data_IF_594885548340
#
_entry.id   IF_594885548340
#
_cell.length_a   1.000
_cell.length_b   1.000
_cell.length_c   1.000
_cell.angle_alpha   90.00
_cell.angle_beta   90.00
_cell.angle_gamma   90.00
#
_symmetry.space_group_name_H-M   'P 1'
#
loop_
_entity.id
_entity.type
_entity.pdbx_description
1 polymer ?
#
# COMPACT_ATOMS: atom_id res chain seq x y z
N UNK A 1 -14.04 0.67 3.27
CA UNK A 1 -13.25 2.24 3.53
C UNK A 1 -12.34 1.02 4.74
N UNK A 2 -11.25 1.61 4.56
CA UNK A 2 -10.53 0.84 5.81
C UNK A 2 -9.52 1.79 6.39
N UNK A 3 -9.87 1.71 8.08
CA UNK A 3 -9.41 2.88 8.76
C UNK A 3 -7.55 2.72 9.42
N UNK A 4 -6.69 2.92 8.64
CA UNK A 4 -5.54 2.54 9.51
C UNK A 4 -5.69 3.41 10.41
N UNK A 5 -5.11 2.72 11.78
CA UNK A 5 -4.78 3.77 13.18
C UNK A 5 -3.45 3.46 12.70
N UNK A 6 -2.41 4.58 13.38
CA UNK A 6 -1.13 4.78 13.25
C UNK A 6 -1.10 3.91 14.02
N UNK A 7 -0.59 2.59 14.11
CA UNK A 7 -0.31 1.96 14.84
C UNK A 7 1.16 1.45 14.94
N UNK A 8 1.86 1.72 15.88
CA UNK A 8 3.51 1.74 16.01
C UNK A 8 3.58 0.74 15.72
N UNK A 9 3.24 -0.48 16.29
CA UNK A 9 3.59 -1.79 15.89
C UNK A 9 1.96 -2.52 15.98
N UNK A 10 1.93 -3.33 14.94
CA UNK A 10 1.24 -4.55 14.79
C UNK A 10 1.69 -5.77 14.96
N UNK A 11 1.31 -6.49 15.65
CA UNK A 11 1.50 -7.84 15.82
C UNK A 11 0.26 -8.96 14.95
N UNK A 12 0.99 -9.57 14.24
CA UNK A 12 0.35 -10.63 13.34
C UNK A 12 0.57 -12.23 13.81
N UNK A 13 -0.88 -12.88 13.15
CA UNK A 13 -0.80 -14.24 13.19
C UNK A 13 -1.73 -14.80 12.30
N UNK A 14 -0.64 -16.19 11.76
CA UNK A 14 -1.56 -16.75 10.89
C UNK A 14 -0.10 -16.76 9.68
N UNK A 15 -0.39 -17.97 8.75
CA UNK A 15 0.39 -18.27 7.70
C UNK A 15 0.28 -16.94 6.40
N UNK A 16 -1.18 -16.82 6.22
CA UNK A 16 -0.94 -15.44 5.00
C UNK A 16 -1.46 -14.33 5.46
N UNK A 17 -0.63 -12.90 5.33
CA UNK A 17 -0.69 -11.94 6.05
C UNK A 17 -0.76 -10.73 4.52
N UNK A 18 -1.60 -10.12 4.53
CA UNK A 18 -1.30 -8.87 3.28
C UNK A 18 -1.35 -7.28 4.16
N UNK A 19 0.02 -6.75 3.73
CA UNK A 19 0.24 -5.75 4.86
C UNK A 19 0.11 -4.64 3.18
N UNK A 20 -0.57 -3.50 3.90
CA UNK A 20 -0.10 -2.31 3.03
C UNK A 20 0.04 -0.79 4.11
N UNK A 21 1.36 -0.71 3.16
CA UNK A 21 2.52 0.44 4.33
C UNK A 21 2.46 1.68 3.37
N UNK A 22 2.93 2.66 4.10
CA UNK A 22 3.02 3.94 3.13
C UNK A 22 5.10 4.47 3.17
N UNK A 23 5.57 3.99 2.33
CA UNK A 23 6.99 4.32 2.35
C UNK A 23 7.75 5.66 1.77
N UNK A 24 8.51 5.96 2.71
CA UNK A 24 8.74 7.80 1.88
C UNK A 24 10.36 8.01 2.10
N UNK A 25 10.86 8.82 1.78
CA UNK A 25 12.64 9.34 1.81
C UNK A 25 13.26 9.23 2.60
N UNK A 26 13.14 9.38 3.89
CA UNK A 26 13.96 9.36 4.84
C UNK A 26 13.89 8.97 6.01
N UNK A 27 12.43 8.94 6.57
CA UNK A 27 12.53 8.71 7.84
C UNK A 27 11.02 7.39 7.90
N UNK A 28 10.38 6.99 6.83
CA UNK A 28 9.08 6.26 7.30
C UNK A 28 9.81 4.69 6.08
N UNK A 29 10.23 4.08 7.10
CA UNK A 29 10.89 2.64 6.92
C UNK A 29 9.49 2.11 7.39
N UNK A 30 9.14 0.81 7.20
CA UNK A 30 8.46 -0.78 7.49
C UNK A 30 9.52 -1.33 7.41
N UNK A 31 9.47 -1.40 9.11
CA UNK A 31 10.36 -2.62 9.59
C UNK A 31 8.91 -4.32 10.11
N UNK A 32 9.64 -5.21 9.23
CA UNK A 32 9.47 -6.42 9.41
C UNK A 32 10.35 -6.85 10.68
N UNK A 33 9.39 -7.99 11.63
CA UNK A 33 10.46 -8.61 12.70
C UNK A 33 9.37 -9.48 13.09
N UNK A 34 10.62 -10.81 12.31
CA UNK A 34 10.08 -12.12 12.27
C UNK A 34 10.59 -13.20 13.41
N UNK A 35 10.40 -13.18 14.58
CA UNK A 35 10.64 -14.27 15.31
C UNK A 35 10.31 -15.94 15.08
N UNK A 36 11.38 -16.87 14.81
CA UNK A 36 11.63 -17.97 15.25
C UNK A 36 11.32 -18.75 16.12
N UNK A 37 11.00 -20.00 16.18
CA UNK A 37 11.31 -21.04 17.31
C UNK A 37 10.45 -21.43 18.26
N UNK A 38 10.89 -22.62 19.38
CA UNK A 38 10.23 -22.65 20.69
C UNK A 38 11.01 -22.84 21.54
N UNK A 39 11.43 -21.77 22.06
CA UNK A 39 12.05 -21.62 23.00
C UNK A 39 13.82 -20.92 22.84
N UNK A 40 14.42 -20.97 23.47
CA UNK A 40 15.64 -19.89 23.49
C UNK A 40 16.34 -20.96 22.68
N UNK A 41 17.89 -20.38 21.86
CA UNK A 41 17.84 -18.92 21.31
C UNK A 41 16.97 -18.22 20.64
N UNK A 42 16.41 -17.68 20.26
CA UNK A 42 15.35 -16.61 19.65
C UNK A 42 16.40 -16.18 18.21
N UNK A 43 15.28 -16.73 17.18
CA UNK A 43 16.31 -16.05 16.03
C UNK A 43 15.42 -15.07 15.38
N UNK A 44 15.32 -14.28 14.88
CA UNK A 44 15.17 -13.32 14.47
C UNK A 44 14.89 -13.00 12.91
N UNK A 45 14.80 -12.45 11.82
CA UNK A 45 14.79 -11.66 10.66
C UNK A 45 14.58 -10.35 10.78
N UNK A 46 15.46 -9.43 10.57
CA UNK A 46 14.46 -8.08 10.76
C UNK A 46 14.57 -7.45 9.26
N UNK A 47 13.62 -6.79 8.50
CA UNK A 47 13.71 -6.73 7.15
C UNK A 47 13.31 -4.87 7.54
N UNK A 48 13.49 -3.98 6.85
CA UNK A 48 14.25 -2.94 6.56
C UNK A 48 13.47 -2.82 4.94
N UNK A 49 12.22 -2.39 4.83
CA UNK A 49 11.85 -2.01 3.39
C UNK A 49 11.51 -0.40 3.39
N UNK A 50 12.73 0.44 2.52
CA UNK A 50 12.89 1.80 2.20
C UNK A 50 12.80 2.04 0.54
N UNK A 51 12.48 3.64 0.77
CA UNK A 51 12.55 3.37 -1.06
C UNK A 51 14.49 3.75 -1.21
N UNK A 52 14.86 3.36 -0.59
CA UNK A 52 16.33 2.71 -1.12
C UNK A 52 16.48 1.22 -1.28
N UNK A 53 15.61 0.87 -1.28
CA UNK A 53 15.03 -0.51 -1.18
C UNK A 53 15.38 -1.65 0.01
N UNK A 54 15.25 -2.84 -0.20
CA UNK A 54 14.98 -3.92 1.02
C UNK A 54 16.30 -4.40 1.87
N UNK A 55 16.72 -4.08 3.00
CA UNK A 55 17.65 -4.68 3.86
C UNK A 55 17.17 -5.73 4.97
N UNK A 56 17.79 -6.91 4.81
CA UNK A 56 17.36 -8.27 5.66
C UNK A 56 18.64 -8.05 6.95
N UNK A 57 18.35 -8.16 8.09
CA UNK A 57 19.32 -8.51 9.29
C UNK A 57 19.16 -9.73 9.94
N UNK A 58 19.96 -10.98 10.04
CA UNK A 58 19.29 -11.87 11.06
C UNK A 58 20.10 -12.17 12.07
N UNK A 59 19.62 -11.65 13.29
CA UNK A 59 20.29 -11.63 14.25
C UNK A 59 19.58 -12.95 15.26
N UNK A 60 20.81 -13.80 16.24
CA UNK A 60 20.72 -14.82 17.30
C UNK A 60 21.30 -14.55 18.41
N UNK A 61 20.42 -14.72 19.32
CA UNK A 61 20.64 -14.62 20.58
C UNK A 61 21.75 -15.56 21.00
N UNK A 62 23.35 -14.83 21.23
CA UNK A 62 24.23 -15.21 22.08
C UNK A 62 25.41 -15.31 21.13
N UNK A 63 25.14 -14.80 19.60
CA UNK A 63 25.95 -14.10 18.53
C UNK A 63 25.64 -13.32 17.87
N UNK A 64 25.89 -12.19 18.04
CA UNK A 64 25.64 -10.94 16.74
C UNK A 64 26.59 -11.73 15.30
N UNK A 65 25.79 -12.57 14.41
CA UNK A 65 26.42 -12.62 13.52
C UNK A 65 25.54 -12.47 12.33
N UNK A 66 25.98 -11.14 12.06
CA UNK A 66 25.42 -10.46 10.59
C UNK A 66 25.78 -11.18 9.16
N UNK A 67 25.10 -12.59 9.51
CA UNK A 67 25.57 -13.27 8.46
C UNK A 67 24.20 -12.85 7.49
N UNK A 68 25.04 -12.85 6.42
CA UNK A 68 24.14 -12.34 5.12
C UNK A 68 23.16 -11.21 5.22
N UNK A 69 24.04 -10.03 4.96
CA UNK A 69 23.23 -8.57 4.75
C UNK A 69 23.05 -9.04 2.99
N UNK A 70 22.06 -9.39 2.61
CA UNK A 70 21.59 -9.03 1.28
C UNK A 70 21.03 -7.88 1.05
N UNK A 71 21.85 -7.20 0.59
CA UNK A 71 21.35 -5.90 0.70
C UNK A 71 20.85 -5.72 -0.95
N UNK A 72 19.37 -5.67 -0.87
CA UNK A 72 18.89 -5.42 -2.33
C UNK A 72 18.97 -3.75 -2.68
N UNK A 73 19.36 -3.09 -3.74
CA UNK A 73 19.68 -1.27 -3.78
C UNK A 73 18.83 -1.62 -5.23
N UNK A 74 17.34 -2.13 -5.02
CA UNK A 74 16.60 -1.75 -6.00
C UNK A 74 15.40 -0.90 -5.58
N UNK A 75 15.31 0.06 -5.63
CA UNK A 75 14.99 1.99 -5.73
C UNK A 75 13.36 1.45 -5.12
N UNK A 76 12.73 1.30 -4.63
CA UNK A 76 11.58 1.38 -4.41
C UNK A 76 10.53 2.66 -4.98
N UNK A 77 10.17 2.59 -5.41
CA UNK A 77 8.98 3.99 -5.69
C UNK A 77 8.43 4.70 -4.67
N UNK A 78 8.40 5.66 -4.37
CA UNK A 78 7.90 6.55 -2.96
C UNK A 78 6.34 6.18 -3.34
N UNK A 79 5.40 5.97 -1.83
CA UNK A 79 4.18 5.65 -2.12
C UNK A 79 3.68 4.64 -1.28
N UNK A 80 2.78 4.14 -1.46
CA UNK A 80 1.72 2.66 -1.05
C UNK A 80 2.38 1.50 -1.88
N UNK A 81 3.23 0.76 -0.80
CA UNK A 81 3.52 -0.74 -0.94
C UNK A 81 2.69 -1.45 -0.40
N UNK A 82 2.28 -2.64 -1.00
CA UNK A 82 1.58 -3.85 -0.63
C UNK A 82 2.41 -5.06 -0.73
N UNK A 83 2.38 -5.41 1.13
CA UNK A 83 3.35 -6.65 1.23
C UNK A 83 2.70 -7.99 1.29
N UNK A 84 2.15 -8.88 0.54
CA UNK A 84 1.81 -10.10 0.38
C UNK A 84 2.71 -11.18 1.31
N UNK A 85 2.82 -11.50 2.73
CA UNK A 85 3.20 -12.34 3.61
C UNK A 85 3.08 -13.92 3.22
N UNK A 86 3.60 -14.85 3.08
CA UNK A 86 3.34 -15.81 2.82
C UNK A 86 4.24 -17.13 4.16
N UNK A 87 3.94 -17.66 4.71
CA UNK A 87 4.85 -18.27 5.71
C UNK A 87 4.20 -19.62 5.73
N UNK A 88 4.90 -20.47 4.84
CA UNK A 88 4.86 -22.00 4.73
C UNK A 88 6.40 -22.73 5.36
N UNK A 89 7.11 -23.30 4.38
CA UNK A 89 8.53 -23.48 4.98
C UNK A 89 9.72 -22.51 4.81
N UNK A 90 8.98 -21.79 3.87
CA UNK A 90 9.66 -20.61 3.59
C UNK A 90 9.03 -19.57 3.88
N UNK A 91 9.79 -18.43 4.10
CA UNK A 91 8.88 -17.33 4.25
C UNK A 91 8.85 -16.54 3.15
N UNK A 92 8.03 -15.64 2.05
CA UNK A 92 7.73 -15.14 1.10
C UNK A 92 7.13 -14.01 1.23
N UNK A 93 7.95 -12.16 0.55
CA UNK A 93 7.62 -11.55 0.70
C UNK A 93 7.25 -10.86 -0.99
N UNK A 94 5.87 -10.54 -0.92
CA UNK A 94 5.75 -9.60 -2.71
C UNK A 94 5.62 -8.98 -2.53
N UNK A 95 6.44 -7.96 -2.65
CA UNK A 95 6.07 -6.30 -2.75
C UNK A 95 5.40 -5.90 -4.07
N UNK A 96 4.63 -5.11 -3.86
CA UNK A 96 3.98 -4.60 -4.90
C UNK A 96 3.91 -2.79 -5.04
N UNK A 97 4.30 -2.21 -5.59
CA UNK A 97 5.13 -0.40 -5.91
C UNK A 97 4.71 -0.20 -6.90
N UNK A 98 3.52 0.45 -7.03
CA UNK A 98 3.13 1.54 -8.33
C UNK A 98 3.60 0.97 -9.93
N UNK A 99 2.76 -0.33 -10.09
CA UNK A 99 3.61 -1.51 -11.09
C UNK A 99 4.68 -1.85 -11.10
N UNK A 100 5.70 -1.67 -9.93
CA UNK A 100 6.74 -2.96 -9.92
C UNK A 100 6.39 -3.49 -9.44
N UNK A 101 6.30 -5.06 -9.46
CA UNK A 101 6.34 -6.59 -8.64
C UNK A 101 8.13 -6.86 -8.22
N UNK A 102 8.07 -6.81 -7.09
CA UNK A 102 9.57 -7.62 -6.20
C UNK A 102 9.21 -8.84 -5.55
N UNK A 103 9.53 -10.09 -5.56
CA UNK A 103 9.34 -11.21 -4.98
C UNK A 103 10.72 -11.06 -4.16
N UNK A 104 10.45 -11.37 -2.99
CA UNK A 104 11.56 -12.00 -1.76
C UNK A 104 11.43 -12.84 -1.12
N UNK A 105 12.36 -13.56 -1.22
CA UNK A 105 12.45 -14.99 -0.90
C UNK A 105 13.22 -15.26 0.65
N UNK A 106 12.74 -15.16 1.90
CA UNK A 106 13.74 -15.27 2.78
C UNK A 106 13.51 -17.25 3.18
N UNK A 107 14.82 -17.97 3.86
CA UNK A 107 14.40 -19.28 4.16
C UNK A 107 14.88 -19.01 5.51
N UNK A 108 14.12 -20.32 6.50
CA UNK A 108 14.38 -20.48 7.84
C UNK A 108 13.48 -21.84 8.04
N UNK A 109 14.56 -22.79 8.56
CA UNK A 109 13.66 -24.16 8.91
C UNK A 109 13.40 -24.04 10.48
N UNK A 110 12.80 -23.01 10.91
CA UNK A 110 12.30 -22.66 12.15
C UNK A 110 11.04 -22.30 12.18
N UNK A 111 9.89 -22.78 12.63
CA UNK A 111 8.62 -22.45 12.47
C UNK A 111 8.56 -21.04 12.69
N UNK A 112 7.64 -20.16 12.20
CA UNK A 112 7.49 -18.41 12.72
C UNK A 112 6.96 -18.79 13.77
N UNK A 113 7.10 -17.68 15.23
CA UNK A 113 6.24 -17.98 16.32
C UNK A 113 5.42 -16.20 16.36
N UNK A 114 6.44 -15.33 15.84
CA UNK A 114 5.80 -13.96 15.67
C UNK A 114 5.92 -13.22 14.70
N UNK A 115 4.91 -12.61 14.23
CA UNK A 115 5.28 -11.59 12.75
C UNK A 115 4.62 -10.05 13.42
N UNK A 116 5.29 -9.21 13.14
CA UNK A 116 5.43 -8.13 13.87
C UNK A 116 5.87 -7.16 12.35
N UNK A 117 5.21 -5.96 12.94
CA UNK A 117 4.72 -4.87 11.32
C UNK A 117 5.32 -3.06 11.86
N UNK A 118 5.79 -2.60 11.96
CA UNK A 118 6.32 -1.47 12.38
C UNK A 118 6.51 -0.44 11.36
N UNK A 119 6.10 0.49 11.35
CA UNK A 119 5.80 1.22 10.67
C UNK A 119 5.06 2.86 10.46
N UNK A 120 4.87 3.85 9.63
CA UNK A 120 4.19 5.50 9.53
C UNK A 120 3.07 5.11 9.77
N UNK A 121 2.38 4.45 8.65
CA UNK A 121 0.66 4.24 8.47
C UNK A 121 0.46 2.13 7.54
N UNK A 122 0.50 1.85 8.86
CA UNK A 122 0.33 0.17 8.26
C UNK A 122 -1.29 -0.17 8.33
N UNK A 123 -1.84 -0.88 7.10
CA UNK A 123 -3.02 -1.56 7.39
C UNK A 123 -2.32 -3.02 7.18
N UNK A 124 -3.79 -3.84 8.05
CA UNK A 124 -3.60 -5.40 7.58
C UNK A 124 -4.72 -5.76 6.95
N UNK A 125 -4.51 -7.30 5.90
CA UNK A 125 -5.62 -7.43 5.28
C UNK A 125 -6.95 -6.69 5.01
N UNK A 126 -6.32 -5.35 4.65
CA UNK A 126 -7.33 -4.18 4.24
C UNK A 126 -6.75 -3.85 2.54
N UNK A 127 -7.92 -4.18 1.92
CA UNK A 127 -8.17 -4.43 0.07
C UNK A 127 -8.67 -3.09 -0.33
N UNK A 128 -8.34 -2.25 0.08
CA UNK A 128 -9.69 -0.86 -0.06
C UNK A 128 -8.37 0.46 -0.71
N UNK A 129 -9.15 0.84 -1.67
CA UNK A 129 -8.23 1.62 -2.60
C UNK A 129 -8.26 2.59 -2.15
N UNK A 130 -9.32 3.29 -0.98
CA UNK A 130 -9.40 4.32 0.16
C UNK A 130 -8.76 3.72 1.33
N UNK A 131 -7.35 4.52 1.94
CA UNK A 131 -6.97 4.59 3.04
C UNK A 131 -7.34 5.62 3.79
N UNK A 132 -7.81 6.07 5.26
CA UNK A 132 -7.81 6.91 6.05
C UNK A 132 -7.40 6.43 7.14
N UNK A 133 -6.50 7.51 7.15
CA UNK A 133 -5.49 7.62 8.95
C UNK A 133 -6.64 8.36 9.63
N UNK A 134 -6.65 8.06 10.80
CA UNK A 134 -6.68 8.27 12.48
C UNK A 134 -5.53 8.93 12.97
N UNK A 135 -6.27 10.18 13.35
CA UNK A 135 -5.18 11.35 14.01
C UNK A 135 -5.52 11.48 14.93
N UNK A 136 -5.62 10.72 16.00
CA UNK A 136 -5.87 10.92 17.28
C UNK A 136 -4.89 11.97 18.15
N UNK A 137 -5.43 13.65 18.28
CA UNK A 137 -4.58 14.52 19.53
C UNK A 137 -3.32 14.26 18.88
N UNK A 138 -2.78 15.38 17.81
CA UNK A 138 -1.16 15.74 17.85
C UNK A 138 -1.03 15.79 16.42
N UNK A 139 0.66 16.01 15.74
CA UNK A 139 0.71 16.41 14.59
C UNK A 139 1.28 14.77 13.83
N UNK A 140 0.91 15.11 12.51
CA UNK A 140 0.92 13.74 11.52
C UNK A 140 1.71 14.01 10.43
N UNK A 141 2.27 13.50 9.50
CA UNK A 141 3.33 14.24 8.49
C UNK A 141 2.40 13.38 6.99
N UNK A 142 2.46 13.94 6.32
CA UNK A 142 1.83 13.79 4.81
C UNK A 142 2.84 13.79 3.68
N UNK A 143 3.55 12.72 3.37
CA UNK A 143 4.99 12.66 2.35
C UNK A 143 4.46 13.51 1.28
N UNK A 144 5.14 14.79 0.74
CA UNK A 144 5.09 15.45 -0.75
C UNK A 144 6.20 14.85 -1.48
N UNK A 145 5.23 14.52 -2.84
CA UNK A 145 6.58 14.43 -4.30
C UNK A 145 6.75 15.77 -4.61
N UNK A 146 8.18 15.61 -5.19
CA UNK A 146 8.80 16.67 -5.20
C UNK A 146 7.94 17.93 -6.56
N UNK A 147 7.95 17.26 -7.49
CA UNK A 147 7.05 17.53 -8.40
C UNK A 147 6.15 16.96 -8.68
N UNK A 148 5.03 16.81 -9.49
CA UNK A 148 3.62 17.11 -9.15
C UNK A 148 2.11 17.30 -8.03
N UNK A 149 0.86 16.90 -8.33
CA UNK A 149 -0.07 17.01 -7.80
C UNK A 149 -0.06 16.11 -6.63
N UNK A 150 0.23 16.52 -5.33
CA UNK A 150 -0.34 15.63 -4.04
C UNK A 150 -1.68 15.83 -3.66
N UNK A 151 -2.82 15.11 -3.78
CA UNK A 151 -3.76 15.12 -3.06
C UNK A 151 -4.49 13.75 -2.55
N UNK A 152 -4.90 14.65 -1.04
CA UNK A 152 -5.48 14.06 -0.31
C UNK A 152 -6.53 14.64 0.51
N UNK A 153 -7.39 14.01 1.36
CA UNK A 153 -8.71 14.71 1.59
C UNK A 153 -8.51 14.84 3.10
N UNK A 154 -9.49 15.51 4.20
CA UNK A 154 -9.41 16.19 5.13
C UNK A 154 -10.49 15.34 5.54
N UNK A 155 -10.96 15.07 6.93
CA UNK A 155 -12.23 14.35 7.37
C UNK A 155 -12.42 14.54 8.75
N UNK A 156 -13.40 15.29 9.32
CA UNK A 156 -13.47 14.86 10.90
C UNK A 156 -14.44 14.71 11.67
N UNK A 157 -14.81 14.36 13.11
CA UNK A 157 -16.28 14.40 13.25
C UNK A 157 -16.71 15.32 13.83
N UNK A 158 -16.22 16.58 13.61
CA UNK A 158 -16.32 17.88 14.67
C UNK A 158 -15.49 18.61 13.38
N UNK A 159 -16.02 20.18 13.70
CA UNK A 159 -15.60 21.17 12.49
C UNK A 159 -14.26 21.34 13.54
N UNK A 160 -13.30 21.85 12.72
CA UNK A 160 -12.06 21.87 12.87
C UNK A 160 -11.22 22.91 11.73
N UNK A 161 -9.70 23.06 12.41
CA UNK A 161 -9.17 24.43 11.81
C UNK A 161 -8.08 23.43 11.96
N UNK A 162 -7.59 22.90 10.65
CA UNK A 162 -6.36 21.90 10.38
C UNK A 162 -5.11 23.15 9.84
N UNK A 163 -4.01 23.08 10.55
CA UNK A 163 -3.03 23.86 9.88
C UNK A 163 -1.69 22.68 9.57
N UNK A 164 -1.40 22.89 8.16
CA UNK A 164 -0.50 22.61 7.30
C UNK A 164 0.36 23.14 7.71
N UNK A 165 1.89 22.62 7.71
CA UNK A 165 3.14 22.99 8.10
C UNK A 165 3.99 22.41 7.44
N UNK A 166 5.29 23.14 6.94
CA UNK A 166 6.37 22.52 6.48
C UNK A 166 7.45 23.95 7.01
N UNK A 167 8.72 23.51 7.81
CA UNK A 167 9.86 24.85 7.75
C UNK A 167 9.16 25.60 8.95
N UNK A 168 9.15 27.26 8.62
CA UNK A 168 8.37 27.90 8.93
C UNK A 168 7.04 28.60 8.33
N UNK A 169 6.80 28.01 7.03
CA UNK A 169 6.06 28.02 6.79
C UNK A 169 4.42 27.27 7.06
N UNK A 170 3.24 28.13 7.63
CA UNK A 170 2.14 27.00 7.69
C UNK A 170 0.99 28.35 6.94
N UNK A 171 -0.05 26.79 6.87
CA UNK A 171 -1.45 27.55 6.61
C UNK A 171 -2.60 26.72 7.27
N UNK A 172 -2.94 27.52 8.07
CA UNK A 172 -4.23 26.81 8.87
C UNK A 172 -5.50 26.82 7.21
N UNK A 173 -6.04 26.15 7.30
CA UNK A 173 -7.36 25.49 6.51
C UNK A 173 -8.61 26.00 7.18
N UNK A 174 -9.75 26.50 6.52
CA UNK A 174 -10.80 26.67 6.39
C UNK A 174 -11.81 27.20 5.34
N UNK A 175 -13.09 27.51 5.22
CA UNK A 175 -13.77 28.31 4.51
C UNK A 175 -14.25 29.43 4.53
N UNK A 176 -14.53 30.18 3.45
CA UNK A 176 -14.32 31.52 3.11
C UNK A 176 -16.25 31.47 2.65
N UNK A 177 -16.53 33.00 3.56
CA UNK A 177 -17.63 33.22 3.11
C UNK A 177 -17.71 33.97 1.88
N UNK A 178 -18.02 33.70 0.75
CA UNK A 178 -17.88 34.82 -0.68
C UNK A 178 -18.14 35.98 0.08
N UNK A 179 -17.80 37.40 -0.72
CA UNK A 179 -17.59 38.68 -0.87
C UNK A 179 -16.82 39.32 -0.19
N UNK A 180 -16.26 40.35 -0.96
CA UNK A 180 -15.88 41.67 -0.43
C UNK A 180 -14.52 42.03 0.16
N UNK A 181 -13.57 42.86 -0.76
CA UNK A 181 -12.71 43.58 -0.83
C UNK A 181 -11.58 43.95 0.65
N UNK A 182 -10.07 43.81 -0.19
CA UNK A 182 -9.30 44.67 0.39
C UNK A 182 -8.57 44.68 2.05
N UNK A 183 -7.33 44.04 1.51
CA UNK A 183 -6.11 44.62 2.25
C UNK A 183 -6.18 45.04 3.98
N UNK A 184 -5.11 44.07 4.40
CA UNK A 184 -4.02 44.32 5.48
C UNK A 184 -3.45 43.30 5.70
N UNK A 185 -2.23 43.08 5.80
CA UNK A 185 -1.33 42.38 6.26
C UNK A 185 -1.63 41.18 7.77
N UNK A 186 -2.38 40.30 7.50
CA UNK A 186 -2.59 38.98 8.72
C UNK A 186 -4.09 38.33 7.53
N UNK A 187 -3.41 37.29 6.97
CA UNK A 187 -4.24 36.82 6.22
C UNK A 187 -5.38 36.03 6.51
N UNK A 188 -6.74 36.55 6.05
CA UNK A 188 -7.71 36.46 6.83
C UNK A 188 -8.87 35.51 5.70
N UNK A 189 -8.31 34.60 4.67
CA UNK A 189 -9.28 34.04 3.69
C UNK A 189 -10.18 32.74 4.42
N UNK A 190 -9.81 32.42 5.60
CA UNK A 190 -10.45 30.86 6.15
C UNK A 190 -11.15 31.09 7.67
N UNK A 191 -11.60 32.25 7.80
CA UNK A 191 -12.21 32.23 9.22
C UNK A 191 -12.96 31.36 9.73
N UNK A 192 -13.82 30.36 8.95
CA UNK A 192 -14.50 29.14 9.53
C UNK A 192 -13.75 28.01 9.65
N UNK A 193 -14.21 27.01 10.43
CA UNK A 193 -13.34 25.99 10.52
C UNK A 193 -13.84 24.70 9.57
N UNK A 194 -13.48 24.37 9.02
CA UNK A 194 -14.06 22.80 8.20
C UNK A 194 -15.12 22.25 8.54
N UNK A 195 -16.08 22.47 7.80
CA UNK A 195 -17.51 21.33 8.57
C UNK A 195 -17.08 19.41 9.00
N UNK A 196 -17.72 19.21 9.79
CA UNK A 196 -17.48 18.05 10.31
C UNK A 196 -18.51 17.33 9.33
N UNK A 197 -18.25 15.61 9.03
CA UNK A 197 -18.95 14.74 8.68
C UNK A 197 -18.87 15.50 6.86
N UNK A 198 -18.05 15.74 6.36
CA UNK A 198 -17.56 16.51 4.98
C UNK A 198 -16.09 16.29 5.20
N UNK A 199 -15.98 15.25 3.12
CA UNK A 199 -14.99 15.33 3.12
C UNK A 199 -13.80 16.69 2.06
N UNK A 200 -13.37 17.16 2.76
CA UNK A 200 -12.13 18.17 2.31
C UNK A 200 -10.61 17.93 1.56
N UNK A 201 -11.09 17.93 0.38
CA UNK A 201 -10.03 17.58 -1.07
C UNK A 201 -8.87 18.64 -0.19
N UNK A 202 -7.96 18.30 -0.58
CA UNK A 202 -6.59 19.47 -0.44
C UNK A 202 -5.84 19.14 -1.58
N UNK A 203 -5.30 19.70 -2.69
CA UNK A 203 -4.63 19.81 -3.54
C UNK A 203 -3.46 20.59 -3.51
N UNK A 204 -2.11 19.98 -3.44
CA UNK A 204 -0.67 20.67 -2.99
C UNK A 204 0.35 20.39 -4.35
N UNK A 205 0.13 21.23 -5.04
CA UNK A 205 1.50 21.40 -6.08
C UNK A 205 2.76 21.88 -5.74
N UNK A 206 4.18 21.22 -5.55
CA UNK A 206 5.30 21.53 -5.33
C UNK A 206 5.89 21.73 -6.78
N UNK A 207 6.83 22.09 -6.38
CA UNK A 207 8.02 22.50 -7.31
C UNK A 207 9.29 22.19 -6.60
N UNK A 208 9.86 21.49 -7.00
CA UNK A 208 11.49 20.98 -6.34
C UNK A 208 11.39 21.08 -5.18
N UNK A 209 9.86 21.06 -4.21
CA UNK A 209 9.93 21.37 -2.84
C UNK A 209 10.30 22.66 -2.56
N UNK A 210 10.69 23.61 -2.92
CA UNK A 210 11.16 25.05 -2.87
C UNK A 210 10.02 25.75 -2.74
N UNK A 211 8.91 25.84 -3.54
CA UNK A 211 7.32 26.03 -3.23
C UNK A 211 6.29 24.86 -3.58
N UNK A 212 5.21 25.35 -2.98
CA UNK A 212 4.35 24.82 -3.14
C UNK A 212 3.09 25.43 -3.11
N UNK A 213 1.97 25.32 -3.94
CA UNK A 213 0.53 25.68 -4.18
C UNK A 213 -0.31 25.04 -3.67
N UNK A 214 -1.62 25.75 -2.95
CA UNK A 214 -2.09 25.05 -1.62
C UNK A 214 -3.66 24.95 -2.42
N UNK A 215 -4.06 24.51 -2.65
CA UNK A 215 -5.83 24.52 -3.15
C UNK A 215 -6.66 23.47 -2.26
N UNK A 216 -8.01 24.24 -1.94
CA UNK A 216 -9.09 23.50 -1.28
C UNK A 216 -10.30 22.82 -1.80
N UNK A 217 -10.39 22.29 -2.27
CA UNK A 217 -11.29 21.51 -3.41
C UNK A 217 -11.06 21.79 -4.28
N UNK A 218 -11.75 22.31 -5.72
CA UNK A 218 -11.90 22.71 -6.59
C UNK A 218 -11.46 24.37 -6.58
N UNK A 219 -11.72 24.83 -5.88
CA UNK A 219 -11.10 26.24 -5.69
C UNK A 219 -9.91 27.36 -5.95
N UNK A 220 -9.83 26.63 -7.56
CA UNK A 220 -8.80 27.28 -8.08
C UNK A 220 -8.35 29.21 -8.13
N UNK A 221 -9.27 29.89 -8.14
CA UNK A 221 -9.44 31.04 -7.24
C UNK A 221 -8.88 31.34 -6.24
N UNK A 222 -8.67 30.71 -5.46
CA UNK A 222 -8.52 31.53 -3.85
C UNK A 222 -6.69 30.37 -3.64
N UNK A 223 -6.09 30.62 -4.20
CA UNK A 223 -4.59 29.53 -4.29
C UNK A 223 -3.72 29.93 -3.38
N UNK A 224 -3.28 29.63 -2.23
CA UNK A 224 -2.14 29.89 -1.63
C UNK A 224 -0.96 29.41 -1.90
N UNK A 225 -0.13 30.57 -2.41
CA UNK A 225 1.32 29.72 -2.56
C UNK A 225 2.05 30.05 -1.33
N UNK A 226 3.54 29.29 -1.00
CA UNK A 226 3.93 29.72 0.14
C UNK A 226 5.41 28.60 -0.66
N UNK A 227 6.63 29.36 0.11
CA UNK A 227 8.09 28.93 -0.50
C UNK A 227 8.48 28.35 0.97
N UNK A 228 9.56 27.78 0.57
CA UNK A 228 10.21 26.82 2.35
C UNK A 228 11.32 27.20 2.01
N UNK A 229 11.99 27.31 3.10
CA UNK A 229 14.11 27.35 3.16
C UNK A 229 14.67 26.77 2.18
N UNK A 230 13.94 25.25 2.77
CA UNK A 230 14.47 24.28 2.41
C UNK A 230 14.04 23.12 1.32
N UNK A 231 14.12 21.86 1.54
CA UNK A 231 13.33 21.07 0.32
C UNK A 231 12.93 20.44 1.55
N UNK A 232 11.79 20.41 1.51
CA UNK A 232 10.90 19.41 2.17
C UNK A 232 9.81 18.05 1.80
N UNK A 233 10.27 16.99 2.18
CA UNK A 233 9.83 15.93 1.56
C UNK A 233 8.66 15.69 2.32
N UNK A 234 7.94 15.89 3.27
CA UNK A 234 6.36 15.77 3.70
C UNK A 234 6.05 17.45 4.71
N UNK A 235 4.42 16.82 4.91
CA UNK A 235 3.90 18.70 4.91
C UNK A 235 3.02 17.94 6.51
N UNK A 236 3.67 18.88 8.11
CA UNK A 236 3.04 18.39 8.89
C UNK A 236 1.50 18.69 8.96
N UNK A 237 0.67 18.01 9.52
CA UNK A 237 -0.42 17.93 9.81
C UNK A 237 -1.48 18.17 11.13
N UNK A 238 -2.13 19.13 11.61
CA UNK A 238 -2.27 19.08 12.97
C UNK A 238 -3.55 19.49 12.83
N UNK A 239 -4.81 19.09 13.84
CA UNK A 239 -5.85 19.15 13.90
C UNK A 239 -6.16 19.86 14.87
N UNK A 240 -5.47 20.84 15.70
CA UNK A 240 -5.42 21.86 16.78
C UNK A 240 -6.17 21.00 18.26
N UNK A 241 -6.02 19.80 18.53
CA UNK A 241 -6.48 19.42 19.78
C UNK A 241 -7.76 18.49 19.10
N UNK A 242 -8.26 18.49 18.08
CA UNK A 242 -9.55 17.67 17.00
C UNK A 242 -8.73 16.53 16.87
N UNK A 243 -9.85 15.65 16.75
CA UNK A 243 -9.50 14.45 16.33
C UNK A 243 -9.94 14.28 14.56
N UNK A 244 -9.18 13.81 13.41
CA UNK A 244 -9.31 13.99 12.47
C UNK A 244 -8.97 12.98 11.75
N UNK A 245 -9.21 12.35 10.17
CA UNK A 245 -8.76 11.79 9.33
C UNK A 245 -8.04 12.28 8.62
N UNK A 246 -6.62 11.42 7.77
CA UNK A 246 -6.33 11.92 6.16
C UNK A 246 -6.82 10.35 5.38
N UNK A 247 -7.19 11.22 4.31
CA UNK A 247 -7.65 9.72 2.85
C UNK A 247 -6.62 10.19 2.30
N UNK A 248 -5.82 9.16 2.12
CA UNK A 248 -4.86 9.40 0.61
C UNK A 248 -5.44 7.82 -0.02
N UNK A 249 -5.63 8.94 -1.19
CA UNK A 249 -6.16 8.23 -2.38
C UNK A 249 -5.29 6.95 -3.22
N UNK A 250 -5.26 5.55 -2.77
CA UNK A 250 -4.33 4.63 -3.50
C UNK A 250 -5.03 4.61 -4.98
N UNK A 251 -4.21 5.43 -5.81
CA UNK A 251 -4.27 5.16 -7.08
C UNK A 251 -4.56 3.34 -7.30
N UNK A 252 -6.06 3.10 -7.87
CA UNK A 252 -5.78 1.42 -7.96
C UNK A 252 -4.63 1.01 -9.14
N UNK A 253 -4.02 0.20 -8.14
CA UNK A 253 -3.08 -0.73 -9.30
C UNK A 253 -3.87 -1.21 -10.18
N UNK A 254 -3.58 -0.68 -11.27
CA UNK A 254 -3.93 -1.13 -12.40
C UNK A 254 -3.31 -2.27 -13.10
N UNK A 255 -2.81 -3.33 -11.82
CA UNK A 255 -2.91 -4.48 -12.48
C UNK A 255 -4.84 -4.90 -11.89
N UNK A 256 -4.90 -5.29 -13.23
CA UNK A 256 -6.18 -6.19 -13.75
C UNK A 256 -4.65 -7.44 -12.73
N UNK A 257 -4.75 -8.00 -12.10
CA UNK A 257 -4.55 -9.82 -11.93
C UNK A 257 -5.28 -10.31 -13.12
N UNK A 258 -4.28 -10.29 -14.31
CA UNK A 258 -3.66 -11.67 -14.97
C UNK A 258 -3.41 -12.00 -13.91
N UNK A 259 -4.01 -12.91 -13.34
CA UNK A 259 -3.65 -13.79 -12.82
C UNK A 259 -2.69 -14.55 -13.05
N UNK A 260 -1.49 -14.73 -12.88
CA UNK A 260 -0.52 -15.65 -12.80
C UNK A 260 -1.29 -16.60 -12.09
N UNK A 261 -2.32 -17.60 -12.64
CA UNK A 261 -2.72 -18.68 -12.41
C UNK A 261 -1.51 -19.33 -13.10
N UNK A 262 -1.17 -19.92 -12.12
CA UNK A 262 0.01 -20.80 -12.00
C UNK A 262 0.04 -21.49 -13.38
N UNK A 263 0.50 -21.30 -14.50
CA UNK A 263 0.21 -21.75 -16.12
C UNK A 263 0.52 -23.56 -15.66
N UNK A 264 -0.52 -24.09 -15.14
CA UNK A 264 -1.43 -25.05 -14.80
C UNK A 264 -2.13 -25.91 -15.64
N UNK A 265 -1.84 -25.98 -16.76
CA UNK A 265 -2.85 -27.30 -16.83
C UNK A 265 -4.43 -26.63 -17.55
N UNK A 266 -4.72 -25.62 -17.42
CA UNK A 266 -6.18 -25.51 -17.93
C UNK A 266 -6.48 -25.86 -19.32
N UNK A 267 -5.84 -25.21 -19.94
CA UNK A 267 -5.59 -25.51 -21.73
C UNK A 267 -5.06 -26.75 -21.53
N UNK A 268 -4.43 -27.83 -20.60
CA UNK A 268 -4.06 -29.21 -21.39
C UNK A 268 -5.37 -29.90 -20.81
N UNK A 269 -6.44 -29.83 -19.65
CA UNK A 269 -7.01 -30.31 -19.28
C UNK A 269 -8.14 -30.34 -20.44
N UNK A 270 -8.78 -28.94 -20.71
CA UNK A 270 -9.65 -28.80 -21.78
C UNK A 270 -9.14 -29.46 -23.03
N UNK A 271 -7.63 -29.48 -23.44
CA UNK A 271 -7.54 -30.08 -24.31
C UNK A 271 -7.63 -31.56 -24.62
N UNK A 272 -7.09 -32.21 -23.38
CA UNK A 272 -6.99 -33.61 -22.84
C UNK A 272 -9.04 -34.35 -22.97
N UNK A 273 -9.43 -33.60 -22.40
CA UNK A 273 -10.89 -33.77 -21.94
C UNK A 273 -11.63 -33.79 -23.46
N UNK A 274 -11.18 -32.43 -24.36
CA UNK A 274 -11.60 -32.62 -25.54
C UNK A 274 -10.83 -34.10 -26.71
N UNK A 275 -9.78 -34.55 -26.56
CA UNK A 275 -9.50 -35.31 -27.00
C UNK A 275 -9.46 -36.66 -26.81
N UNK A 276 -10.16 -37.04 -25.34
CA UNK A 276 -10.61 -38.19 -25.29
C UNK A 276 -12.30 -38.55 -25.04
N UNK A 277 -12.98 -37.30 -25.56
CA UNK A 277 -14.40 -37.49 -26.68
C UNK A 277 -14.19 -37.81 -28.34
N UNK A 278 -13.39 -37.33 -28.48
CA UNK A 278 -12.91 -37.43 -29.93
C UNK A 278 -12.62 -38.85 -29.88
N UNK A 279 -11.46 -39.69 -29.28
CA UNK A 279 -11.40 -41.23 -29.77
C UNK A 279 -12.61 -41.74 -28.85
N UNK A 280 -13.31 -41.30 -27.80
CA UNK A 280 -14.65 -42.18 -27.28
C UNK A 280 -15.76 -42.14 -28.64
N UNK A 281 -15.64 -41.17 -29.58
CA UNK A 281 -16.72 -40.89 -30.59
C UNK A 281 -16.45 -41.68 -31.80
N UNK A 282 -15.06 -41.79 -32.14
CA UNK A 282 -14.52 -42.77 -33.21
C UNK A 282 -14.38 -44.40 -32.97
N UNK A 283 -14.43 -44.81 -31.82
CA UNK A 283 -14.49 -46.18 -31.12
C UNK A 283 -15.53 -46.30 -31.29
N UNK A 284 -16.76 -45.80 -30.95
CA UNK A 284 -18.74 -45.50 -31.09
C UNK A 284 -18.93 -45.74 -32.50
N UNK A 285 -18.32 -45.13 -33.57
CA UNK A 285 -18.68 -45.17 -34.82
C UNK A 285 -18.31 -46.14 -35.38
N UNK A 286 -16.97 -46.70 -35.16
CA UNK A 286 -16.00 -47.98 -35.80
C UNK A 286 -16.88 -49.12 -34.86
N UNK A 287 -17.26 -49.19 -33.66
CA UNK A 287 -17.86 -49.83 -33.38
C UNK A 287 -19.50 -50.79 -34.03
N UNK A 288 -19.82 -49.26 -34.65
CA UNK A 288 -21.20 -49.35 -35.30
C UNK A 288 -21.15 -49.75 -36.46
N UNK A 289 -19.95 -49.12 -37.20
CA UNK A 289 -19.64 -49.85 -38.74
C UNK A 289 -19.30 -51.55 -38.57
N UNK A 290 -18.23 -51.42 -37.65
CA UNK A 290 -17.88 -53.48 -37.37
C UNK A 290 -19.12 -54.43 -37.27
N UNK A 291 -20.18 -53.98 -36.45
CA UNK A 291 -21.75 -54.30 -36.28
C UNK A 291 -22.01 -54.66 -37.43
N UNK A 292 -22.65 -53.46 -38.12
CA UNK A 292 -23.46 -53.18 -39.19
C UNK A 292 -22.73 -54.42 -40.38
N UNK A 293 -21.22 -53.98 -40.54
CA UNK A 293 -20.78 -55.17 -41.41
C UNK A 293 -20.78 -56.63 -41.23
N UNK A 294 -21.01 -56.77 -39.89
CA UNK A 294 -20.90 -58.69 -39.57
C UNK A 294 -22.14 -58.70 -40.44
N UNK A 295 -23.08 -58.02 -39.15
CA UNK A 295 -24.56 -58.52 -39.87
C UNK A 295 -25.23 -58.36 -41.12
N UNK A 296 -24.65 -57.56 -42.05
CA UNK A 296 -24.32 -57.08 -43.71
C UNK A 296 -23.73 -58.69 -44.19
N UNK A 297 -22.55 -58.88 -43.53
CA UNK A 297 -22.15 -60.73 -43.67
C UNK A 297 -23.09 -61.94 -43.90
N UNK A 298 -23.86 -62.01 -42.62
CA UNK A 298 -24.80 -63.00 -42.24
C UNK A 298 -26.09 -62.95 -42.93
N UNK A 299 -26.52 -61.92 -43.56
CA UNK A 299 -27.85 -62.02 -44.42
C UNK A 299 -27.42 -62.52 -45.83
N UNK A 300 -26.35 -62.76 -46.18
CA UNK A 300 -25.67 -63.91 -47.66
C UNK A 300 -25.48 -65.19 -47.01
#
# INVERSE_FOLDING_TARGET
DCIAMRKPEVKLHGTKTHITAWVGDSSDILILTLEYGKGHPYVYDIIEVSHKGILMKRNRENKKETRNQKTFTQSLAFGWLDLDFLTVEKYTFNITSHDEYHEFIGESNLRLKKFTAVGSNITVNCNSDNIYWEVMNGVTFIPLKPNGMNIFSLFSRSDFKPTLAADNASIQLGTNDNTINDIQQYIPHYQRPLSRYEEHIVKIQCVAYHYCTYVLGNDEDHKIKKSFSKNYTSLSVNGNGNEFFIKLDRKPLTNEKKSIDRGGNKTAIVLGVLLAIAIGLLITVFLVFYISRIRAKQRK
#
